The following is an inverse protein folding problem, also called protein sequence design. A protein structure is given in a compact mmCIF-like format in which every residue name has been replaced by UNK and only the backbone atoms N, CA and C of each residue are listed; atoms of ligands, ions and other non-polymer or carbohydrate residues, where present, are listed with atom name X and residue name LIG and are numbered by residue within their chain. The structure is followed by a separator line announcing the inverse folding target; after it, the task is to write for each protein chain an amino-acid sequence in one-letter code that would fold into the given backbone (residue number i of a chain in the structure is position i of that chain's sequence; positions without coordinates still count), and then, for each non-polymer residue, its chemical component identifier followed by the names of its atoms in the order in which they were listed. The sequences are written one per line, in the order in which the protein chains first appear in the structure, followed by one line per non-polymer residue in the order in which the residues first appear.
data_IF_286905919476
#
_entry.id   IF_286905919476
#
_cell.length_a   1.000
_cell.length_b   1.000
_cell.length_c   1.000
_cell.angle_alpha   90.00
_cell.angle_beta   90.00
_cell.angle_gamma   90.00
#
_symmetry.space_group_name_H-M   'P 1'
#
loop_
_entity.id
_entity.type
_entity.pdbx_description
1 polymer ?
#
# COMPACT_ATOMS: atom_id res chain seq x y z
N UNK A 1 -6.86 -22.90 -4.25
CA UNK A 1 -6.23 -21.71 -3.06
C UNK A 1 -5.26 -21.05 -4.35
N UNK A 2 -5.05 -19.62 -4.41
CA UNK A 2 -4.45 -18.90 -5.30
C UNK A 2 -3.09 -19.36 -5.69
N UNK A 3 -2.83 -20.24 -5.05
CA UNK A 3 -1.49 -21.31 -5.68
C UNK A 3 -1.55 -21.62 -6.54
N UNK A 4 -2.76 -22.89 -6.32
CA UNK A 4 -2.80 -23.87 -7.13
C UNK A 4 -3.76 -23.09 -8.97
N UNK A 5 -4.25 -21.69 -8.40
CA UNK A 5 -4.52 -20.98 -10.17
C UNK A 5 -2.97 -20.50 -10.52
N UNK A 6 -2.08 -19.65 -10.19
CA UNK A 6 -0.80 -19.15 -10.66
C UNK A 6 -0.04 -20.09 -10.68
N UNK A 7 0.20 -21.35 -10.40
CA UNK A 7 1.64 -22.55 -10.93
C UNK A 7 1.30 -22.61 -12.32
N UNK A 8 -0.03 -22.83 -12.86
CA UNK A 8 -0.04 -22.87 -14.77
C UNK A 8 0.05 -21.45 -15.16
N UNK A 9 0.02 -20.20 -15.03
CA UNK A 9 0.24 -19.43 -15.18
C UNK A 9 1.67 -18.84 -15.49
N UNK A 10 2.38 -19.36 -14.47
CA UNK A 10 4.07 -19.08 -14.23
C UNK A 10 4.62 -19.74 -15.47
N UNK A 11 4.63 -20.77 -16.04
CA UNK A 11 4.59 -21.32 -17.19
C UNK A 11 4.85 -20.21 -18.16
N UNK A 12 3.78 -19.36 -18.23
CA UNK A 12 3.32 -18.56 -19.38
C UNK A 12 3.99 -17.70 -19.31
N UNK A 13 4.36 -16.93 -18.38
CA UNK A 13 5.38 -15.65 -18.39
C UNK A 13 6.82 -15.79 -18.75
N UNK A 14 7.38 -14.97 -18.90
CA UNK A 14 8.81 -15.08 -19.46
C UNK A 14 9.87 -15.03 -18.26
N UNK A 15 9.44 -14.29 -17.11
CA UNK A 15 9.82 -14.52 -15.69
C UNK A 15 9.33 -14.76 -14.42
N UNK A 16 9.04 -16.17 -14.11
CA UNK A 16 8.50 -16.99 -13.59
C UNK A 16 8.81 -16.34 -11.77
N UNK A 17 10.10 -16.03 -11.77
CA UNK A 17 11.00 -15.57 -10.31
C UNK A 17 10.16 -14.36 -9.61
N UNK A 18 9.57 -13.78 -10.67
CA UNK A 18 8.80 -12.11 -10.30
C UNK A 18 7.71 -12.37 -8.87
N UNK A 19 6.79 -13.33 -9.36
CA UNK A 19 5.60 -13.86 -8.18
C UNK A 19 5.16 -15.28 -7.95
N UNK A 20 6.75 -16.17 -7.24
CA UNK A 20 6.73 -17.08 -6.81
C UNK A 20 6.72 -16.60 -5.28
N UNK A 21 7.81 -15.23 -4.54
CA UNK A 21 8.58 -15.26 -3.59
C UNK A 21 9.24 -16.41 -3.10
N UNK A 22 9.86 -16.27 -1.79
CA UNK A 22 10.62 -17.57 -1.16
C UNK A 22 12.00 -17.13 -1.25
N UNK A 23 12.28 -15.91 -1.53
CA UNK A 23 13.60 -15.46 -1.14
C UNK A 23 14.17 -15.74 0.03
N UNK A 24 15.60 -15.59 0.60
CA UNK A 24 16.22 -16.21 1.47
C UNK A 24 15.96 -15.14 2.83
N UNK A 25 15.30 -14.36 2.35
CA UNK A 25 15.42 -13.17 4.13
C UNK A 25 13.89 -12.62 3.73
N UNK A 26 12.89 -13.56 2.87
CA UNK A 26 11.56 -13.56 3.22
C UNK A 26 11.15 -13.95 4.61
N UNK A 27 10.06 -13.25 5.33
CA UNK A 27 9.28 -13.57 6.07
C UNK A 27 8.16 -14.39 6.27
N UNK A 28 7.73 -15.20 6.06
CA UNK A 28 6.19 -16.22 6.57
C UNK A 28 6.15 -16.54 8.00
N UNK A 29 4.87 -15.56 8.31
CA UNK A 29 4.33 -15.62 9.81
C UNK A 29 2.60 -16.50 9.79
N UNK A 30 2.52 -17.04 10.68
CA UNK A 30 1.02 -17.83 10.75
C UNK A 30 0.32 -16.53 11.44
N UNK A 31 -0.32 -16.84 10.35
CA UNK A 31 -1.60 -15.67 10.58
C UNK A 31 -2.44 -15.50 11.32
N UNK A 32 -2.79 -16.63 12.02
CA UNK A 32 -3.52 -16.62 13.78
C UNK A 32 -2.64 -15.54 14.66
N UNK A 33 -1.47 -15.51 14.69
CA UNK A 33 -0.85 -14.78 15.64
C UNK A 33 -0.85 -13.25 15.20
N UNK A 34 -1.17 -12.46 13.78
CA UNK A 34 -0.79 -11.50 13.25
C UNK A 34 -2.07 -10.20 13.70
N UNK A 35 -2.05 -9.68 14.08
CA UNK A 35 -2.85 -8.13 14.16
C UNK A 35 -2.92 -7.39 13.28
N UNK A 36 -2.14 -7.07 12.98
CA UNK A 36 -2.22 -6.31 11.53
C UNK A 36 -1.02 -6.64 10.49
N UNK A 37 -1.68 -6.84 8.85
CA UNK A 37 -0.98 -7.29 7.90
C UNK A 37 -0.94 -5.38 7.11
N UNK A 38 0.49 -5.74 6.98
CA UNK A 38 1.13 -4.52 5.63
C UNK A 38 1.27 -4.87 4.19
N UNK A 39 0.68 -4.90 3.10
CA UNK A 39 1.50 -4.89 1.93
C UNK A 39 2.38 -3.61 1.84
N UNK A 40 3.04 -3.74 1.65
CA UNK A 40 4.85 -2.92 1.02
C UNK A 40 4.97 -2.92 -0.56
N UNK A 41 3.47 -1.69 -0.95
CA UNK A 41 3.63 -1.75 -2.67
C UNK A 41 4.93 -0.69 -3.02
N UNK A 42 5.83 -1.67 -3.94
CA UNK A 42 6.26 -0.64 -5.01
C UNK A 42 5.95 -0.34 -6.28
N UNK A 43 5.30 0.63 -6.86
CA UNK A 43 4.63 0.87 -8.15
C UNK A 43 5.85 0.14 -9.55
N UNK A 44 6.48 -0.85 -9.57
CA UNK A 44 7.42 -0.80 -10.66
C UNK A 44 7.43 -2.34 -10.23
N UNK A 45 8.52 -2.92 -11.28
CA UNK A 45 8.34 -4.66 -11.36
C UNK A 45 9.31 -5.14 -10.54
N UNK A 46 9.36 -6.06 -10.14
CA UNK A 46 10.24 -7.18 -9.33
C UNK A 46 11.71 -6.80 -9.19
N UNK A 47 12.12 -6.07 -10.06
CA UNK A 47 13.41 -6.72 -10.53
C UNK A 47 14.38 -4.65 -9.39
N UNK A 48 13.46 -3.76 -9.97
CA UNK A 48 13.66 -2.56 -9.40
C UNK A 48 13.21 -2.75 -8.11
N UNK A 49 12.12 -2.91 -7.75
CA UNK A 49 11.70 -2.92 -6.28
C UNK A 49 12.12 -3.97 -5.33
N UNK A 50 13.18 -5.22 -6.01
CA UNK A 50 13.13 -5.64 -4.79
C UNK A 50 14.64 -5.66 -4.28
N UNK A 51 15.40 -4.41 -4.91
CA UNK A 51 16.50 -3.67 -4.92
C UNK A 51 16.34 -2.61 -3.94
N UNK A 52 15.44 -1.98 -3.92
CA UNK A 52 14.71 -0.71 -2.91
C UNK A 52 15.28 -0.69 -1.84
N UNK A 53 16.28 -0.14 -0.88
CA UNK A 53 16.82 -0.73 0.33
C UNK A 53 15.33 0.47 1.60
N UNK A 54 14.60 1.21 1.05
CA UNK A 54 13.71 1.87 1.93
C UNK A 54 12.55 0.98 2.41
N UNK A 55 12.43 -0.04 1.58
CA UNK A 55 11.44 -1.10 1.35
C UNK A 55 11.76 -2.13 2.27
N UNK A 56 13.43 -2.64 1.89
CA UNK A 56 13.85 -3.46 2.62
C UNK A 56 13.58 -3.26 4.17
N UNK A 57 13.73 -2.00 4.25
CA UNK A 57 14.42 -1.46 5.66
C UNK A 57 12.91 -1.54 6.85
N UNK A 58 11.98 -0.97 6.07
CA UNK A 58 10.64 -0.94 6.56
C UNK A 58 9.73 -2.44 6.57
N UNK A 59 10.20 -2.96 6.00
CA UNK A 59 9.77 -4.85 5.45
C UNK A 59 10.69 -5.33 6.89
N UNK A 60 11.82 -5.54 7.06
CA UNK A 60 12.34 -6.02 8.08
C UNK A 60 11.90 -4.90 9.63
N UNK A 61 11.29 -3.60 9.71
CA UNK A 61 11.29 -2.97 10.90
C UNK A 61 9.90 -3.69 11.83
N UNK A 62 8.99 -3.88 10.32
CA UNK A 62 7.80 -4.13 10.99
C UNK A 62 7.59 -5.98 11.08
N UNK A 63 8.57 -6.59 10.36
CA UNK A 63 8.26 -7.99 10.74
C UNK A 63 9.21 -8.04 12.02
N UNK A 64 10.10 -7.25 12.50
CA UNK A 64 10.48 -7.06 14.09
C UNK A 64 9.56 -7.55 15.01
N UNK A 65 8.15 -7.21 14.57
CA UNK A 65 7.49 -7.18 15.68
C UNK A 65 6.95 -8.46 15.33
N UNK A 66 6.11 -9.60 16.69
CA UNK A 66 5.96 -10.73 16.60
C UNK A 66 4.12 -11.04 15.95
N UNK A 67 3.82 -9.38 16.03
CA UNK A 67 1.83 -9.66 16.06
C UNK A 67 1.96 -8.25 14.22
N UNK A 68 2.68 -7.85 13.76
CA UNK A 68 2.43 -7.71 12.42
C UNK A 68 3.18 -8.40 11.62
N UNK A 69 2.72 -8.18 10.17
CA UNK A 69 3.47 -9.12 8.86
C UNK A 69 2.94 -7.94 8.28
N UNK A 70 4.50 -7.71 7.68
CA UNK A 70 4.64 -6.54 5.92
C UNK A 70 5.00 -7.62 5.04
N UNK A 71 4.58 -7.81 3.72
CA UNK A 71 4.68 -8.49 2.54
C UNK A 71 5.12 -7.51 1.37
N UNK A 72 5.63 -8.08 0.40
CA UNK A 72 6.19 -7.51 -0.85
C UNK A 72 4.90 -7.68 -1.65
N UNK A 73 5.04 -6.28 -2.49
CA UNK A 73 4.28 -6.24 -3.80
C UNK A 73 5.06 -5.62 -4.61
N UNK A 74 5.19 -6.05 -6.01
CA UNK A 74 5.39 -4.91 -6.86
C UNK A 74 4.62 -4.85 -8.50
N UNK A 75 4.51 -4.21 -9.12
CA UNK A 75 3.50 -4.35 -10.01
C UNK A 75 3.87 -5.20 -11.10
N UNK A 76 3.08 -6.01 -11.79
CA UNK A 76 3.01 -7.34 -12.51
C UNK A 76 3.61 -6.72 -14.06
N UNK A 77 4.73 -7.46 -15.14
CA UNK A 77 4.98 -7.29 -15.82
C UNK A 77 3.20 -7.92 -16.76
N UNK A 78 3.89 -6.83 -18.05
CA UNK A 78 2.58 -6.93 -19.17
C UNK A 78 1.77 -8.22 -19.34
N UNK A 79 3.12 -9.62 -19.21
CA UNK A 79 2.35 -10.68 -19.75
C UNK A 79 1.91 -11.28 -18.45
N UNK A 80 2.32 -11.26 -17.21
CA UNK A 80 1.20 -11.73 -16.00
C UNK A 80 0.38 -10.81 -15.35
N UNK A 81 -0.04 -9.50 -16.13
CA UNK A 81 -1.06 -8.94 -15.85
C UNK A 81 -2.06 -9.10 -16.44
N UNK A 82 -1.75 -9.32 -17.73
CA UNK A 82 -2.97 -9.94 -18.89
C UNK A 82 -3.57 -11.26 -18.12
N UNK A 83 -2.30 -12.48 -17.84
CA UNK A 83 -3.15 -13.59 -17.48
C UNK A 83 -4.20 -13.26 -16.59
N UNK A 84 -3.20 -12.72 -15.34
CA UNK A 84 -4.48 -12.32 -13.99
C UNK A 84 -5.93 -11.55 -14.42
N UNK A 85 -5.95 -10.65 -15.25
CA UNK A 85 -6.95 -10.27 -15.95
C UNK A 85 -7.69 -11.35 -16.01
N UNK A 86 -7.23 -12.35 -17.40
CA UNK A 86 -8.56 -13.17 -18.01
C UNK A 86 -8.67 -14.72 -16.49
N UNK A 87 -7.80 -14.66 -15.81
CA UNK A 87 -8.10 -15.67 -15.13
C UNK A 87 -8.60 -14.92 -13.61
N UNK A 88 -9.16 -13.96 -13.78
CA UNK A 88 -9.81 -13.13 -12.62
C UNK A 88 -8.80 -13.67 -11.28
N UNK A 89 -7.54 -13.13 -11.32
CA UNK A 89 -6.73 -13.64 -10.29
C UNK A 89 -6.20 -12.21 -9.88
N UNK A 90 -6.57 -11.17 -8.75
CA UNK A 90 -5.99 -10.41 -7.86
C UNK A 90 -5.02 -10.01 -7.77
N UNK A 91 -4.34 -9.24 -7.09
CA UNK A 91 -3.05 -8.89 -7.15
C UNK A 91 -2.67 -8.86 -5.56
N UNK A 92 -1.52 -9.62 -5.10
CA UNK A 92 -1.62 -10.18 -3.98
C UNK A 92 -0.04 -9.97 -3.37
N UNK A 93 -0.09 -10.26 -1.85
CA UNK A 93 1.39 -10.58 -1.72
C UNK A 93 2.31 -11.48 -1.42
N UNK A 94 3.63 -11.13 -1.68
CA UNK A 94 4.21 -11.97 -2.21
C UNK A 94 4.83 -13.43 -1.32
N UNK A 95 4.56 -13.02 0.20
CA UNK A 95 5.02 -14.20 1.07
C UNK A 95 3.87 -15.22 0.97
N UNK A 96 2.18 -14.61 1.36
CA UNK A 96 1.29 -15.13 1.44
C UNK A 96 0.84 -15.70 0.61
N UNK A 97 0.72 -15.30 -0.30
CA UNK A 97 -0.23 -15.23 -1.84
C UNK A 97 -1.83 -14.82 -1.81
N UNK A 98 -2.14 -14.13 -0.52
CA UNK A 98 -3.39 -13.76 -0.55
C UNK A 98 -3.60 -12.45 -1.20
N UNK A 99 -5.08 -11.94 -1.32
CA UNK A 99 -5.35 -11.16 -2.09
C UNK A 99 -4.99 -9.70 -1.58
N UNK A 100 -4.77 -8.31 -2.04
CA UNK A 100 -4.17 -7.51 -1.57
C UNK A 100 -5.44 -6.61 -0.76
N UNK A 101 -6.76 -6.63 -0.74
CA UNK A 101 -7.95 -6.62 0.09
C UNK A 101 -7.90 -7.46 1.25
N UNK A 102 -7.18 -8.79 1.37
CA UNK A 102 -7.61 -9.23 2.76
C UNK A 102 -6.14 -8.44 4.05
N UNK A 103 -5.67 -7.49 3.33
CA UNK A 103 -4.79 -6.70 4.36
C UNK A 103 -5.19 -5.29 5.08
N UNK A 104 -4.83 -4.92 6.07
CA UNK A 104 -4.83 -4.06 7.00
C UNK A 104 -4.63 -2.60 5.83
N UNK A 105 -3.24 -2.65 5.78
CA UNK A 105 -2.52 -1.57 5.25
C UNK A 105 -1.82 -1.58 3.89
N UNK A 106 -2.36 -0.95 2.56
CA UNK A 106 -1.78 -0.95 1.65
C UNK A 106 -0.56 0.23 1.28
N UNK A 107 0.56 0.46 1.77
CA UNK A 107 1.63 1.27 1.58
C UNK A 107 2.62 1.33 0.50
N UNK A 108 2.27 1.88 -0.27
CA UNK A 108 3.05 2.91 -1.74
C UNK A 108 4.52 3.61 -1.77
N UNK A 109 5.39 3.25 -2.17
CA UNK A 109 6.59 3.59 -2.60
C UNK A 109 6.79 5.01 -3.52
N UNK A 110 6.59 6.22 -2.99
CA UNK A 110 6.49 7.28 -4.24
C UNK A 110 8.33 7.64 -4.37
N UNK A 111 8.72 6.98 -5.68
CA UNK A 111 9.95 6.97 -6.20
C UNK A 111 10.18 8.20 -7.12
N UNK A 112 9.28 8.44 -7.87
CA UNK A 112 9.17 9.21 -9.32
C UNK A 112 7.64 9.09 -9.93
N UNK A 113 7.64 10.42 -10.14
CA UNK A 113 5.42 10.74 -11.07
C UNK A 113 5.00 9.52 -11.46
N UNK A 114 6.14 8.96 -12.86
CA UNK A 114 5.84 8.25 -13.72
C UNK A 114 5.51 6.98 -13.68
N UNK A 115 5.69 6.85 -12.26
CA UNK A 115 4.52 5.42 -11.92
C UNK A 115 3.72 5.57 -11.08
N UNK A 116 2.60 6.47 -11.34
CA UNK A 116 1.53 7.05 -10.54
C UNK A 116 0.50 5.96 -11.57
N UNK A 117 0.48 5.94 -12.35
CA UNK A 117 -0.15 5.39 -13.52
C UNK A 117 -0.18 3.77 -12.70
N UNK A 118 1.21 3.42 -12.38
CA UNK A 118 1.09 1.88 -12.27
C UNK A 118 -0.19 1.90 -10.80
N UNK A 119 0.21 2.52 -9.96
CA UNK A 119 -0.87 2.83 -8.08
C UNK A 119 -1.89 2.34 -8.84
N UNK A 120 -2.49 3.00 -9.88
CA UNK A 120 -3.84 2.74 -9.90
C UNK A 120 -4.20 1.93 -10.91
N UNK A 121 -3.06 1.04 -11.53
CA UNK A 121 -3.20 -0.39 -11.98
C UNK A 121 -3.57 -1.32 -11.24
N UNK A 122 -2.53 -1.15 -9.87
CA UNK A 122 -2.44 -2.31 -8.79
C UNK A 122 -3.55 -2.27 -8.02
N UNK A 123 -4.11 -0.61 -7.85
CA UNK A 123 -5.22 -1.24 -7.50
C UNK A 123 -6.56 -1.68 -7.91
N UNK A 124 -6.69 -1.04 -9.56
CA UNK A 124 -7.47 -2.35 -9.81
C UNK A 124 -7.03 -3.78 -10.03
N UNK A 125 -5.96 -4.02 -10.79
CA UNK A 125 -5.83 -5.56 -10.35
C UNK A 125 -6.32 -6.01 -9.13
N UNK A 126 -6.02 -5.18 -8.00
CA UNK A 126 -6.41 -5.99 -6.85
C UNK A 126 -7.85 -5.88 -6.18
N UNK A 127 -8.53 -5.43 -7.43
CA UNK A 127 -9.95 -4.53 -6.80
C UNK A 127 -10.23 -4.51 -6.01
N UNK A 128 -9.87 -2.87 -5.94
CA UNK A 128 -10.23 -2.43 -4.68
C UNK A 128 -10.25 -0.66 -5.75
N UNK A 129 -11.72 0.15 -5.52
CA UNK A 129 -11.49 1.12 -5.84
C UNK A 129 -10.55 2.71 -5.55
N UNK A 130 -9.89 2.81 -7.18
CA UNK A 130 -8.80 3.58 -6.74
C UNK A 130 -9.43 4.85 -5.93
N UNK A 131 -10.01 5.81 -5.82
CA UNK A 131 -11.05 6.92 -5.56
C UNK A 131 -11.00 6.51 -3.86
N UNK A 132 -10.02 6.87 -3.31
CA UNK A 132 -10.34 7.11 -1.60
C UNK A 132 -12.01 7.61 -1.27
N UNK A 133 -12.57 8.28 -1.70
CA UNK A 133 -13.94 8.36 -1.62
C UNK A 133 -15.11 7.40 -1.82
N UNK A 134 -14.50 6.38 -2.41
CA UNK A 134 -15.73 5.10 -2.61
C UNK A 134 -15.20 4.11 -1.74
N UNK A 135 -14.46 4.05 -0.96
CA UNK A 135 -13.64 2.96 -0.41
C UNK A 135 -14.65 2.94 1.26
N UNK A 136 -14.50 2.08 2.17
CA UNK A 136 -15.34 1.72 3.45
C UNK A 136 -14.58 1.21 4.27
N UNK A 137 -14.85 0.86 5.55
CA UNK A 137 -14.53 0.54 6.58
C UNK A 137 -13.79 -0.60 6.24
N UNK A 138 -14.22 -1.57 5.53
CA UNK A 138 -13.76 -3.04 5.20
C UNK A 138 -12.52 -3.26 3.85
N UNK A 139 -12.43 -1.82 3.17
CA UNK A 139 -11.06 -1.84 2.48
C UNK A 139 -10.05 -1.80 2.94
N UNK A 140 -8.63 -1.84 3.03
CA UNK A 140 -7.44 -1.75 3.23
C UNK A 140 -7.03 -0.09 3.27
N UNK A 141 -6.24 0.65 3.75
CA UNK A 141 -5.90 2.02 4.44
C UNK A 141 -4.97 1.88 3.49
N UNK A 142 -5.26 2.70 2.95
CA UNK A 142 -4.33 3.03 1.16
C UNK A 142 -3.27 3.93 1.69
N UNK A 143 -1.84 4.18 1.93
CA UNK A 143 -1.07 5.38 2.34
C UNK A 143 0.33 5.26 1.40
N UNK A 144 0.72 6.19 1.17
CA UNK A 144 2.18 6.46 0.35
C UNK A 144 3.19 7.19 0.87
N UNK A 145 4.33 7.35 0.71
CA UNK A 145 5.75 7.71 1.37
C UNK A 145 6.37 7.36 0.53
N UNK A 146 7.66 8.07 0.52
CA UNK A 146 8.80 8.53 -0.07
C UNK A 146 8.80 9.93 -0.55
N UNK A 147 10.12 9.82 -1.71
CA UNK A 147 10.24 11.87 -2.07
C UNK A 147 9.34 12.24 -2.90
N UNK A 148 8.79 11.61 -3.80
CA UNK A 148 7.49 12.32 -4.23
C UNK A 148 6.10 12.48 -3.24
N UNK A 149 5.78 11.81 -2.10
CA UNK A 149 5.16 12.27 -1.37
C UNK A 149 5.08 14.02 -0.74
N UNK A 150 6.44 14.14 -0.66
CA UNK A 150 6.19 15.69 -0.91
C UNK A 150 5.64 17.08 -1.38
N UNK A 151 5.02 16.28 -2.68
CA UNK A 151 4.05 16.71 -3.54
C UNK A 151 2.71 15.63 -3.76
N UNK A 152 2.49 15.55 -2.47
CA UNK A 152 0.89 14.59 -2.36
C UNK A 152 -0.09 15.07 -3.77
N UNK A 153 -0.42 16.36 -3.75
CA UNK A 153 -1.50 16.93 -4.01
C UNK A 153 -2.16 16.22 -5.53
N UNK A 154 -1.47 15.91 -6.96
CA UNK A 154 -1.83 15.07 -7.74
C UNK A 154 -2.40 13.74 -7.37
N UNK A 155 -1.96 13.06 -6.09
CA UNK A 155 -2.84 11.83 -5.55
C UNK A 155 -3.24 11.84 -4.85
N UNK A 156 -3.85 12.99 -4.11
CA UNK A 156 -5.08 12.96 -2.97
C UNK A 156 -6.59 12.27 -2.75
N UNK A 157 -6.62 12.57 -4.26
CA UNK A 157 -7.76 11.59 -4.70
C UNK A 157 -7.73 10.08 -4.45
N UNK A 158 -6.58 9.56 -4.42
CA UNK A 158 -6.55 7.85 -4.26
C UNK A 158 -5.84 7.41 -3.15
N UNK A 159 -5.29 8.54 -2.41
CA UNK A 159 -4.74 8.23 -1.03
C UNK A 159 -5.33 8.50 0.16
N UNK A 160 -5.65 7.59 1.39
CA UNK A 160 -6.24 7.82 2.06
C UNK A 160 -5.50 8.74 3.41
N UNK A 161 -3.90 8.56 3.18
CA UNK A 161 -2.85 9.35 4.10
C UNK A 161 -1.58 9.23 3.57
N UNK A 162 -1.08 10.23 3.63
CA UNK A 162 1.06 10.21 3.46
C UNK A 162 1.67 10.78 4.19
N UNK A 163 2.53 9.98 3.73
CA UNK A 163 3.95 10.27 5.39
C UNK A 163 4.61 11.04 4.81
N UNK A 164 5.40 11.73 5.45
CA UNK A 164 6.33 12.88 4.56
C UNK A 164 7.31 12.76 5.91
N UNK A 165 8.61 12.36 5.33
CA UNK A 165 9.90 12.24 5.92
C UNK A 165 9.88 11.08 6.43
N UNK A 166 10.86 10.79 7.16
CA UNK A 166 11.69 9.51 7.48
C UNK A 166 10.41 8.59 8.07
N UNK A 167 10.55 7.38 7.76
CA UNK A 167 9.47 6.24 7.75
C UNK A 167 9.52 5.72 9.20
N UNK A 168 10.66 4.95 9.20
CA UNK A 168 11.17 4.57 10.69
C UNK A 168 10.01 4.53 11.99
N UNK A 169 10.04 5.53 12.49
CA UNK A 169 9.44 6.10 13.63
C UNK A 169 8.24 6.04 13.35
N UNK A 170 7.60 7.00 12.34
CA UNK A 170 6.49 6.71 11.82
C UNK A 170 5.42 5.81 11.67
N UNK A 171 5.75 4.69 10.70
CA UNK A 171 5.39 3.51 10.71
C UNK A 171 5.11 2.58 12.03
N UNK A 172 5.98 2.52 12.89
CA UNK A 172 5.37 1.86 14.09
C UNK A 172 4.73 2.29 15.10
N UNK A 173 4.89 4.06 15.10
CA UNK A 173 3.82 4.53 15.81
C UNK A 173 2.15 4.97 14.64
N UNK A 174 2.26 5.11 13.43
CA UNK A 174 0.77 4.17 12.80
C UNK A 174 0.25 2.87 13.02
N UNK A 175 1.08 2.06 13.17
CA UNK A 175 0.94 0.38 13.20
C UNK A 175 0.43 0.44 14.92
N UNK A 176 0.94 1.23 15.70
CA UNK A 176 0.46 0.94 17.31
C UNK A 176 -0.98 1.46 17.37
N UNK A 177 -1.27 3.02 16.62
CA UNK A 177 -2.19 3.42 16.74
C UNK A 177 -3.61 2.77 15.88
N UNK A 178 -3.46 2.05 14.88
CA UNK A 178 -4.53 1.54 13.97
C UNK A 178 -4.98 0.31 15.26
N UNK A 179 -3.68 -0.57 15.68
CA UNK A 179 -3.89 -1.65 16.37
C UNK A 179 -4.95 -1.58 17.74
N UNK A 180 -4.89 0.28 18.03
CA UNK A 180 -5.73 0.55 19.29
C UNK A 180 -7.30 0.86 18.65
N UNK A 181 -7.20 1.55 17.35
CA UNK A 181 -8.47 1.73 16.50
C UNK A 181 -9.31 0.40 16.48
N UNK A 182 -8.94 -1.10 15.93
CA UNK A 182 -9.08 -1.94 15.93
C UNK A 182 -9.78 -2.47 17.16
N UNK A 183 -8.94 -2.08 18.26
CA UNK A 183 -9.27 -3.07 19.70
C UNK A 183 -10.50 -1.87 20.18
N UNK A 184 -10.31 -0.79 19.62
CA UNK A 184 -11.88 -0.31 20.36
C UNK A 184 -12.86 0.15 19.20
N UNK A 185 -12.69 -0.73 18.29
CA UNK A 185 -13.86 -0.31 17.02
C UNK A 185 -13.79 0.73 16.30
N UNK A 186 -13.08 1.39 16.02
CA UNK A 186 -12.99 2.76 15.97
C UNK A 186 -12.98 2.61 14.02
N UNK A 187 -13.97 3.68 13.39
CA UNK A 187 -13.64 3.67 11.76
C UNK A 187 -13.07 4.16 11.37
N UNK A 188 -12.92 3.97 9.57
CA UNK A 188 -11.80 4.27 8.96
C UNK A 188 -11.05 5.92 9.36
N UNK A 189 -12.64 6.30 9.34
CA UNK A 189 -11.98 8.18 9.24
C UNK A 189 -12.27 8.64 10.84
N UNK A 190 -12.43 7.85 12.16
CA UNK A 190 -11.73 8.37 13.05
C UNK A 190 -10.31 7.92 13.54
N UNK A 191 -9.91 6.90 12.87
CA UNK A 191 -8.24 6.31 12.88
C UNK A 191 -7.71 7.23 11.68
N UNK A 192 -7.94 7.73 10.86
CA UNK A 192 -7.85 9.12 9.70
C UNK A 192 -7.47 10.48 10.60
N UNK A 193 -8.29 10.54 11.37
CA UNK A 193 -8.14 12.06 11.97
C UNK A 193 -7.27 11.84 13.14
N UNK A 194 -7.30 10.81 13.62
CA UNK A 194 -6.10 10.39 14.73
C UNK A 194 -5.06 10.02 14.26
N UNK A 195 -4.62 9.46 13.29
CA UNK A 195 -3.41 9.42 12.21
C UNK A 195 -2.94 10.74 11.75
N UNK A 196 -3.82 11.91 11.71
CA UNK A 196 -2.95 12.84 11.13
C UNK A 196 -2.73 13.85 12.55
N UNK A 197 -2.45 13.32 13.74
CA UNK A 197 -2.02 14.01 14.64
C UNK A 197 -0.42 13.56 15.08
N UNK A 198 0.05 12.17 14.19
CA UNK A 198 0.97 11.80 14.05
C UNK A 198 1.79 12.59 13.21
N UNK A 199 3.05 13.44 14.04
CA UNK A 199 3.82 14.23 12.86
C UNK A 199 4.31 13.34 11.70
N UNK A 200 4.14 14.48 10.72
CA UNK A 200 4.84 13.46 9.16
C UNK A 200 3.84 13.32 8.63
N UNK A 201 2.39 13.03 9.28
CA UNK A 201 1.34 12.76 8.81
C UNK A 201 0.25 13.47 7.80
N UNK A 202 -0.64 13.58 6.57
CA UNK A 202 -0.64 14.31 5.86
C UNK A 202 -1.90 13.75 5.45
N UNK A 203 -3.01 13.86 5.50
CA UNK A 203 -4.97 12.99 5.67
C UNK A 203 -5.39 14.18 4.62
N UNK A 204 -5.22 14.25 3.51
CA UNK A 204 -6.46 15.26 2.73
C UNK A 204 -7.69 15.15 2.64
N UNK A 205 -8.34 14.45 3.15
CA UNK A 205 -9.79 14.32 3.39
C UNK A 205 -10.31 15.49 4.58
N UNK A 206 -9.02 16.38 5.27
CA UNK A 206 -9.24 16.48 6.29
C UNK A 206 -8.87 17.92 6.32
N UNK A 207 -8.63 18.15 4.39
CA UNK A 207 -8.47 19.75 4.43
C UNK A 207 -9.33 20.13 3.11
N UNK A 208 -9.39 21.34 3.12
CA UNK A 208 -10.03 22.21 2.06
C UNK A 208 -9.39 23.25 1.17
N UNK A 209 -8.67 22.55 -0.14
CA UNK A 209 -8.56 23.22 -1.25
C UNK A 209 -9.11 23.87 -1.91
N UNK A 210 -8.15 25.23 -2.12
CA UNK A 210 -9.37 26.70 -2.83
C UNK A 210 -8.48 26.23 -4.23
N UNK A 211 -9.04 26.81 -5.12
CA UNK A 211 -8.34 26.90 -6.25
C UNK A 211 -8.68 28.51 -6.85
N UNK A 212 -7.91 28.90 -7.54
CA UNK A 212 -8.18 30.24 -8.25
C UNK A 212 -8.39 29.76 -9.66
N UNK A 213 -8.94 30.94 -10.15
CA UNK A 213 -9.79 30.62 -11.92
C UNK A 213 -9.01 30.21 -12.74
N UNK A 214 -7.13 30.25 -12.76
CA UNK A 214 -5.99 29.67 -13.60
C UNK A 214 -5.93 28.37 -12.83
N UNK A 215 -6.49 27.90 -12.19
CA UNK A 215 -6.15 26.12 -11.62
C UNK A 215 -5.34 26.25 -10.77
N UNK A 216 -4.52 27.10 -10.19
CA UNK A 216 -3.38 27.45 -9.18
C UNK A 216 -4.01 27.22 -7.95
N UNK A 217 -3.40 26.71 -6.51
CA UNK A 217 -4.19 26.46 -4.93
C UNK A 217 -3.43 28.13 -4.68
N UNK A 218 -5.08 28.49 -4.05
CA UNK A 218 -5.17 29.29 -3.63
C UNK A 218 -4.97 29.57 -2.06
N UNK A 219 -5.65 28.46 -1.42
CA UNK A 219 -5.52 27.93 -0.05
C UNK A 219 -5.34 26.41 0.57
N UNK A 220 -4.78 25.97 1.10
CA UNK A 220 -5.11 24.79 2.20
C UNK A 220 -5.51 25.00 3.57
N UNK A 221 -6.51 24.84 3.84
CA UNK A 221 -7.04 25.17 5.40
C UNK A 221 -7.80 23.48 5.65
N UNK A 222 -7.57 23.18 6.93
CA UNK A 222 -7.81 22.33 7.52
C UNK A 222 -9.31 21.95 7.85
N UNK A 223 -9.94 21.33 7.92
CA UNK A 223 -11.54 21.36 8.39
C UNK A 223 -11.77 20.56 9.28
N UNK A 224 -11.11 20.32 10.46
CA UNK A 224 -11.09 20.04 11.58
C UNK A 224 -10.32 20.44 12.52
#
# INVERSE_FOLDING_TARGET
MLKDQLEPLLLKVQKPIRYVGGEFNSVVKDKKNIRTRMALCFPDNYEIGMSHLGLKILYSLINAREDCWAERVYAPWPDMEALMRENHIPLYGLESLDPLREFDFLGFSLQYELSYTNILNMLDLAGIDPLAENRTNDDPVIFAGGPCAMNAEPLCDFFDCFQLGEGEEIMLEFTDLYRKAKREGWSKQEFLIAAAQIEGMYVPSLYEVKYHEDGTIESVMPTH
#
